data_IF_753203265876
#
_entry.id   IF_753203265876
#
_cell.length_a   1.000
_cell.length_b   1.000
_cell.length_c   1.000
_cell.angle_alpha   90.00
_cell.angle_beta   90.00
_cell.angle_gamma   90.00
#
_symmetry.space_group_name_H-M   'P 1'
#
loop_
_entity.id
_entity.type
_entity.pdbx_description
1 polymer ?
#
# COMPACT_ATOMS: atom_id res chain seq x y z
N UNK A 1 31.49 -19.68 -15.78
CA UNK A 1 31.64 -19.91 -14.08
C UNK A 1 30.01 -20.23 -13.64
N UNK A 2 29.73 -21.62 -13.16
CA UNK A 2 28.59 -21.34 -12.23
C UNK A 2 28.90 -20.37 -11.27
N UNK A 3 27.30 -19.68 -11.14
CA UNK A 3 27.18 -19.15 -10.05
C UNK A 3 27.02 -20.31 -9.00
N UNK A 4 27.46 -20.42 -7.76
CA UNK A 4 27.30 -20.98 -6.92
C UNK A 4 26.24 -20.60 -6.06
N UNK A 5 25.00 -21.39 -5.62
CA UNK A 5 24.21 -20.73 -4.82
C UNK A 5 24.22 -19.50 -3.97
N UNK A 6 23.26 -18.39 -3.94
CA UNK A 6 23.55 -17.19 -3.43
C UNK A 6 23.58 -17.41 -2.36
N UNK A 7 24.47 -16.99 -0.78
CA UNK A 7 24.32 -16.71 0.06
C UNK A 7 23.16 -16.57 0.76
N UNK A 8 22.29 -17.29 1.76
CA UNK A 8 21.22 -16.91 1.92
C UNK A 8 21.12 -15.79 2.73
N UNK A 9 19.40 -15.07 2.69
CA UNK A 9 19.23 -13.75 3.64
C UNK A 9 19.38 -13.85 4.81
N UNK A 10 20.16 -12.56 5.10
CA UNK A 10 20.31 -12.78 6.52
C UNK A 10 18.54 -12.93 7.49
N UNK A 11 19.06 -14.33 8.97
CA UNK A 11 18.02 -14.19 9.58
C UNK A 11 17.17 -12.51 10.29
N UNK A 12 16.12 -13.19 10.42
CA UNK A 12 15.59 -12.22 11.21
C UNK A 12 16.11 -12.19 12.90
N UNK A 13 16.95 -13.51 12.89
CA UNK A 13 17.64 -13.69 14.24
C UNK A 13 19.23 -12.85 14.32
N UNK A 14 19.98 -13.02 13.75
CA UNK A 14 20.91 -11.67 12.98
C UNK A 14 20.41 -10.37 13.01
N UNK A 15 19.11 -10.37 12.27
CA UNK A 15 19.04 -8.75 11.92
C UNK A 15 18.58 -8.14 13.44
N UNK A 16 17.99 -9.05 14.28
CA UNK A 16 17.16 -8.40 15.71
C UNK A 16 15.51 -8.64 15.19
N UNK A 17 15.02 -9.53 16.41
CA UNK A 17 14.08 -9.72 16.45
C UNK A 17 12.66 -8.72 16.41
N UNK A 18 13.38 -7.17 17.39
CA UNK A 18 13.44 -6.14 18.23
C UNK A 18 12.31 -5.77 16.76
N UNK A 19 12.66 -6.23 15.31
CA UNK A 19 12.29 -5.09 13.96
C UNK A 19 10.80 -5.46 14.07
N UNK A 20 10.48 -7.04 14.47
CA UNK A 20 9.08 -7.28 14.89
C UNK A 20 8.03 -7.11 15.79
N UNK A 21 8.54 -6.06 16.64
CA UNK A 21 7.69 -5.47 17.59
C UNK A 21 7.14 -4.14 17.65
N UNK A 22 6.24 -3.85 17.32
CA UNK A 22 5.34 -2.52 17.90
C UNK A 22 4.45 -2.37 19.03
N UNK A 23 5.14 -1.28 19.84
CA UNK A 23 4.42 -0.28 20.87
C UNK A 23 3.23 -0.15 20.93
N UNK A 24 2.34 -0.65 21.25
CA UNK A 24 0.77 -0.60 21.78
C UNK A 24 -0.01 0.54 21.15
N UNK A 25 0.87 1.96 21.53
CA UNK A 25 0.96 3.38 20.92
C UNK A 25 0.67 3.33 19.88
N UNK A 26 1.79 2.75 19.26
CA UNK A 26 1.95 3.02 18.20
C UNK A 26 0.78 2.18 17.13
N UNK A 27 0.42 0.68 17.30
CA UNK A 27 -0.46 0.25 16.61
C UNK A 27 -2.16 1.50 16.97
N UNK A 28 -2.22 1.67 18.09
CA UNK A 28 -3.11 2.58 18.03
C UNK A 28 -3.25 3.80 17.28
N UNK A 29 -2.25 4.63 17.00
CA UNK A 29 -2.28 5.97 16.66
C UNK A 29 -2.10 5.40 14.54
N UNK A 30 -1.40 4.19 14.03
CA UNK A 30 -1.76 3.70 13.27
C UNK A 30 -2.69 3.33 12.51
N UNK A 31 -3.69 2.57 13.80
CA UNK A 31 -4.76 2.20 12.83
C UNK A 31 -5.72 3.71 13.32
N UNK A 32 -5.90 4.22 14.41
CA UNK A 32 -6.55 5.80 14.30
C UNK A 32 -6.31 6.70 13.67
N UNK A 33 -4.95 7.00 12.80
CA UNK A 33 -4.52 8.08 11.58
C UNK A 33 -5.78 8.22 10.84
N UNK A 34 -6.22 7.17 10.22
CA UNK A 34 -6.66 7.41 8.57
C UNK A 34 -8.22 7.70 9.11
N UNK A 35 -8.69 6.88 10.23
CA UNK A 35 -10.02 7.70 10.79
C UNK A 35 -10.32 9.02 11.16
N UNK A 36 -9.18 9.96 11.80
CA UNK A 36 -8.58 11.09 12.11
C UNK A 36 -8.89 12.22 10.81
N UNK A 37 -7.86 11.64 10.06
CA UNK A 37 -7.86 12.13 8.55
C UNK A 37 -9.07 11.92 7.77
N UNK A 38 -9.42 11.08 7.82
CA UNK A 38 -10.78 11.43 7.26
C UNK A 38 -12.09 11.98 8.14
N UNK A 39 -12.09 12.19 9.20
CA UNK A 39 -13.02 13.26 9.97
C UNK A 39 -12.21 14.52 9.97
N UNK A 40 -11.28 14.73 10.04
CA UNK A 40 -10.69 15.78 9.64
C UNK A 40 -10.75 16.70 8.34
N UNK A 41 -10.86 15.46 7.33
CA UNK A 41 -11.40 16.03 5.81
C UNK A 41 -12.95 16.52 6.22
N UNK A 42 -13.63 16.51 6.72
CA UNK A 42 -15.15 16.54 6.98
C UNK A 42 -15.31 17.67 7.29
N UNK A 43 -14.87 17.99 8.94
CA UNK A 43 -14.26 19.01 9.54
C UNK A 43 -14.12 20.12 8.65
N UNK A 44 -12.72 20.44 8.19
CA UNK A 44 -12.30 21.29 7.57
C UNK A 44 -13.20 21.97 6.35
N UNK A 45 -13.53 20.87 5.81
CA UNK A 45 -14.42 21.40 4.12
C UNK A 45 -15.63 21.69 4.40
N UNK A 46 -16.06 21.44 5.44
CA UNK A 46 -17.96 22.34 6.45
C UNK A 46 -17.58 23.49 6.82
N UNK A 47 -16.22 23.84 7.53
CA UNK A 47 -15.92 25.47 7.37
C UNK A 47 -14.98 26.04 6.50
N UNK A 48 -15.36 25.56 5.30
CA UNK A 48 -14.92 25.88 4.05
C UNK A 48 -13.55 26.02 4.08
N UNK A 49 -12.44 25.17 5.13
CA UNK A 49 -11.12 25.29 4.60
C UNK A 49 -10.41 24.16 3.13
N UNK A 50 -10.76 24.25 2.45
CA UNK A 50 -10.51 23.56 1.32
C UNK A 50 -9.21 23.13 1.65
N UNK A 51 -7.78 23.94 0.92
CA UNK A 51 -7.10 23.56 1.03
C UNK A 51 -6.28 22.67 2.47
N UNK A 52 -6.84 22.68 3.42
CA UNK A 52 -6.85 22.01 4.64
C UNK A 52 -7.07 20.34 4.42
N UNK A 53 -8.21 20.56 4.02
CA UNK A 53 -9.26 19.65 3.53
C UNK A 53 -8.93 18.56 2.63
N UNK A 54 -8.30 19.07 1.43
CA UNK A 54 -7.52 18.32 0.39
C UNK A 54 -6.49 17.76 1.43
N UNK A 55 -5.35 18.32 2.07
CA UNK A 55 -4.16 18.02 2.24
C UNK A 55 -4.94 16.83 3.50
N UNK A 56 -6.11 16.90 3.58
CA UNK A 56 -5.97 15.79 4.98
C UNK A 56 -6.79 14.53 3.90
N UNK A 57 -7.02 14.36 2.80
CA UNK A 57 -7.52 13.42 1.94
C UNK A 57 -6.40 12.97 1.04
N UNK A 58 -4.83 13.70 0.79
CA UNK A 58 -3.86 13.38 0.44
C UNK A 58 -2.64 12.63 1.65
N UNK A 59 -3.42 13.05 2.40
CA UNK A 59 -2.09 12.48 3.55
C UNK A 59 -2.90 10.97 3.63
N UNK A 60 -4.07 10.77 3.80
CA UNK A 60 -5.18 9.89 4.21
C UNK A 60 -3.87 8.62 3.06
N UNK A 61 -4.18 9.15 1.76
CA UNK A 61 -3.75 8.08 0.47
C UNK A 61 -2.25 7.64 0.90
N UNK A 62 -1.54 8.32 1.30
CA UNK A 62 -0.13 7.83 1.62
C UNK A 62 -0.40 6.93 3.36
N UNK A 63 -0.95 7.27 4.41
CA UNK A 63 -1.06 6.43 5.33
C UNK A 63 -1.49 4.87 4.98
N UNK A 64 -2.17 5.03 4.40
CA UNK A 64 -2.96 4.04 4.18
C UNK A 64 -2.63 2.27 2.94
N UNK A 65 -2.36 2.99 1.72
CA UNK A 65 -2.37 1.61 1.20
C UNK A 65 -0.73 1.34 0.93
N UNK A 66 0.52 2.19 1.16
CA UNK A 66 1.90 1.55 1.95
C UNK A 66 1.95 1.40 2.73
N UNK A 67 0.98 1.64 3.88
CA UNK A 67 1.54 1.84 5.00
C UNK A 67 0.85 1.14 6.06
N UNK A 68 0.02 1.70 6.76
CA UNK A 68 -1.15 0.78 7.40
C UNK A 68 -1.59 -0.61 7.10
N UNK A 69 -2.49 -0.19 6.33
CA UNK A 69 -3.09 -1.09 4.60
C UNK A 69 -2.13 -2.52 4.73
N UNK A 70 -1.16 -2.26 4.18
CA UNK A 70 -0.14 -3.00 3.79
C UNK A 70 0.71 -3.29 5.20
N UNK A 71 0.74 -2.99 6.74
CA UNK A 71 0.58 -4.05 7.93
C UNK A 71 -0.25 -5.07 8.21
N UNK A 72 -1.48 -4.47 7.88
CA UNK A 72 -3.10 -5.45 7.97
C UNK A 72 -2.84 -6.44 7.00
N UNK A 73 -2.86 -6.60 6.13
CA UNK A 73 -2.76 -7.18 4.39
C UNK A 73 -1.47 -8.28 5.27
N UNK A 74 -0.35 -7.79 5.53
CA UNK A 74 0.41 -8.69 6.28
C UNK A 74 0.40 -9.26 7.66
N UNK A 75 -0.81 -8.79 8.55
CA UNK A 75 -0.93 -9.22 10.09
C UNK A 75 0.17 -8.75 10.71
N UNK A 76 1.47 -7.60 10.41
CA UNK A 76 2.46 -7.22 11.26
C UNK A 76 1.91 -5.94 12.65
N UNK A 77 1.10 -5.95 12.31
CA UNK A 77 0.21 -5.17 14.17
C UNK A 77 0.02 -6.46 14.84
N UNK A 78 -0.09 -7.89 15.05
CA UNK A 78 -0.24 -8.79 15.44
C UNK A 78 -1.59 -8.48 16.16
N UNK A 79 -2.50 -7.91 15.46
CA UNK A 79 -3.87 -7.84 15.96
C UNK A 79 -5.11 -9.57 16.24
N UNK A 80 -5.67 -9.51 16.92
CA UNK A 80 -6.70 -10.56 17.01
C UNK A 80 -7.44 -10.65 15.13
N UNK A 81 -7.10 -11.79 14.97
CA UNK A 81 -7.53 -12.03 13.51
C UNK A 81 -8.80 -11.03 12.99
N UNK A 82 -10.24 -11.14 13.96
CA UNK A 82 -11.20 -10.47 13.95
C UNK A 82 -11.16 -8.54 13.35
N UNK A 83 -10.49 -8.67 14.49
CA UNK A 83 -9.80 -6.93 13.85
C UNK A 83 -9.07 -6.63 13.50
N UNK A 84 -8.23 -7.09 13.00
CA UNK A 84 -7.24 -7.07 11.78
C UNK A 84 -7.96 -7.47 10.55
N UNK A 85 -9.09 -7.84 10.51
CA UNK A 85 -10.04 -8.14 9.23
C UNK A 85 -11.30 -6.92 9.15
N UNK A 86 -11.52 -6.44 10.50
CA UNK A 86 -12.81 -4.95 10.47
C UNK A 86 -11.61 -3.85 10.15
N UNK A 87 -10.71 -3.75 10.68
CA UNK A 87 -9.27 -2.22 10.35
C UNK A 87 -9.39 -2.46 8.97
N UNK A 88 -8.94 -3.58 8.19
CA UNK A 88 -8.70 -3.68 7.31
C UNK A 88 -9.61 -3.24 6.14
N UNK A 89 -10.95 -3.96 6.45
CA UNK A 89 -12.08 -3.51 5.56
C UNK A 89 -12.78 -1.92 5.84
N UNK A 90 -12.21 -1.88 6.77
CA UNK A 90 -13.30 0.11 7.18
C UNK A 90 -12.32 1.03 6.97
N UNK A 91 -10.45 1.02 6.91
CA UNK A 91 -9.66 1.91 6.38
C UNK A 91 -9.78 1.63 5.07
N UNK A 92 -9.69 0.73 4.27
CA UNK A 92 -9.61 0.84 2.71
C UNK A 92 -11.31 1.43 1.94
N UNK A 93 -12.34 1.09 3.27
CA UNK A 93 -13.84 1.82 2.32
C UNK A 93 -13.40 3.35 2.54
N UNK A 94 -12.41 3.69 3.52
CA UNK A 94 -12.56 5.22 3.98
C UNK A 94 -11.66 5.95 2.18
N UNK A 95 -10.98 4.78 1.55
CA UNK A 95 -10.35 5.07 0.35
C UNK A 95 -11.31 4.31 -0.66
N UNK A 96 -12.58 3.96 -0.34
CA UNK A 96 -13.35 3.43 -1.77
C UNK A 96 -12.70 2.03 -2.40
N UNK A 97 -12.13 1.63 -1.88
CA UNK A 97 -11.03 0.19 -1.74
C UNK A 97 -11.74 -0.77 -1.20
N UNK A 98 -11.63 -2.08 -1.57
CA UNK A 98 -11.67 -3.86 -1.26
C UNK A 98 -10.81 -4.23 -0.70
N UNK A 99 -10.42 -3.99 0.82
CA UNK A 99 -9.32 -4.39 1.64
C UNK A 99 -9.22 -6.07 1.59
N UNK A 100 -10.13 -6.66 0.93
CA UNK A 100 -9.85 -8.14 0.49
C UNK A 100 -9.84 -8.52 -0.87
N UNK A 101 -9.48 -7.71 -1.61
CA UNK A 101 -9.17 -7.15 -3.24
C UNK A 101 -7.77 -7.26 -2.98
N UNK A 102 -7.71 -6.00 -2.10
CA UNK A 102 -5.99 -5.91 -2.27
C UNK A 102 -5.48 -6.54 -1.37
N UNK A 103 -5.48 -7.68 0.13
CA UNK A 103 -4.92 -8.54 0.79
C UNK A 103 -4.40 -10.18 -0.48
N UNK A 104 -5.43 -9.80 -1.39
CA UNK A 104 -5.38 -11.22 -1.69
C UNK A 104 -4.54 -10.71 -3.45
N UNK A 105 -4.58 -9.55 -4.05
CA UNK A 105 -3.74 -9.53 -4.50
C UNK A 105 -2.10 -9.33 -4.50
N UNK A 106 -2.40 -8.53 -3.26
CA UNK A 106 -0.78 -8.52 -2.73
C UNK A 106 0.02 -9.90 -2.27
N UNK A 107 -1.00 -10.60 -1.48
CA UNK A 107 -0.28 -11.84 -0.92
C UNK A 107 0.41 -12.73 -2.29
N UNK A 108 -0.50 -13.04 -3.33
CA UNK A 108 -0.22 -13.21 -4.83
C UNK A 108 0.81 -12.62 -5.44
N UNK A 109 0.83 -11.41 -5.43
CA UNK A 109 1.92 -10.84 -5.74
C UNK A 109 3.57 -11.12 -4.93
N UNK A 110 3.22 -11.72 -3.80
CA UNK A 110 4.45 -11.75 -2.69
C UNK A 110 4.85 -13.41 -3.15
N UNK A 111 3.53 -14.07 -3.32
CA UNK A 111 3.66 -15.39 -3.94
C UNK A 111 4.49 -15.93 -5.09
N UNK A 112 4.41 -14.60 -5.97
CA UNK A 112 5.33 -15.08 -6.97
C UNK A 112 6.33 -14.19 -7.63
N UNK A 113 6.78 -13.39 -6.27
CA UNK A 113 7.64 -13.02 -6.51
C UNK A 113 9.35 -13.58 -6.40
N UNK A 114 10.20 -13.60 -7.16
CA UNK A 114 10.77 -12.62 -8.05
C UNK A 114 10.23 -12.85 -9.67
N UNK A 115 9.45 -13.87 -9.68
CA UNK A 115 8.85 -14.20 -11.32
C UNK A 115 7.59 -13.46 -11.50
N UNK A 116 8.27 -12.74 -12.50
CA UNK A 116 7.20 -11.94 -13.39
C UNK A 116 6.17 -12.38 -14.02
N UNK A 117 5.06 -13.08 -13.37
CA UNK A 117 4.47 -13.79 -14.14
C UNK A 117 2.90 -12.87 -14.66
N UNK A 118 1.68 -12.94 -15.88
CA UNK A 118 1.10 -12.34 -16.69
C UNK A 118 -0.11 -12.06 -15.63
N UNK A 119 -0.52 -12.91 -14.93
CA UNK A 119 -1.58 -13.47 -13.81
C UNK A 119 -1.23 -12.30 -12.33
N UNK A 120 0.03 -11.18 -11.92
CA UNK A 120 -0.16 -10.29 -10.75
C UNK A 120 -0.55 -9.12 -11.37
N UNK A 121 -1.81 -8.80 -10.84
CA UNK A 121 -2.52 -7.88 -11.22
C UNK A 121 -1.44 -6.52 -10.43
N UNK A 122 -1.35 -6.71 -9.40
CA UNK A 122 -0.73 -6.16 -8.80
C UNK A 122 0.66 -5.06 -9.26
N UNK A 123 1.24 -5.92 -9.56
CA UNK A 123 2.49 -5.89 -10.57
C UNK A 123 2.23 -5.56 -11.74
N UNK A 124 1.36 -5.20 -12.43
CA UNK A 124 0.58 -5.24 -13.99
C UNK A 124 1.63 -4.13 -14.44
N UNK A 125 1.93 -3.02 -13.92
CA UNK A 125 2.26 -1.64 -14.38
C UNK A 125 4.03 -1.32 -14.19
N UNK A 126 4.63 -3.03 -13.33
CA UNK A 126 6.03 -2.70 -13.18
C UNK A 126 6.87 -3.11 -14.34
N UNK A 127 6.42 -3.24 -15.56
CA UNK A 127 7.17 -2.52 -17.15
C UNK A 127 6.56 -1.94 -17.85
N UNK A 128 5.28 -1.55 -17.51
CA UNK A 128 4.43 -0.39 -18.52
C UNK A 128 5.90 0.99 -18.57
N UNK A 129 5.69 1.84 -19.53
CA UNK A 129 6.22 3.27 -19.10
C UNK A 129 5.88 4.15 -18.39
N UNK A 130 6.14 5.38 -18.21
CA UNK A 130 5.72 5.96 -16.71
C UNK A 130 3.75 6.59 -16.94
N UNK A 131 3.65 6.66 -18.40
CA UNK A 131 2.49 7.64 -18.42
C UNK A 131 1.36 6.20 -18.67
N UNK A 132 1.95 5.12 -19.15
CA UNK A 132 0.74 3.63 -19.21
C UNK A 132 0.62 3.16 -18.03
N UNK A 133 1.93 3.59 -16.63
CA UNK A 133 1.34 3.08 -15.44
C UNK A 133 0.28 4.09 -14.94
N UNK A 134 0.64 4.99 -15.13
CA UNK A 134 -0.23 6.66 -14.24
C UNK A 134 -1.67 6.13 -15.40
N UNK A 135 -1.90 6.25 -16.15
CA UNK A 135 -3.20 5.39 -17.46
C UNK A 135 -3.67 4.24 -16.86
N UNK A 136 -3.27 3.61 -16.36
CA UNK A 136 -3.66 1.88 -16.03
C UNK A 136 -4.62 2.51 -14.31
N UNK A 137 -3.92 3.34 -13.26
CA UNK A 137 -4.69 3.83 -12.21
C UNK A 137 -6.26 4.11 -12.60
N UNK A 138 -7.15 4.70 -13.12
CA UNK A 138 -8.50 4.69 -12.94
C UNK A 138 -8.93 3.50 -12.63
N UNK A 139 -8.62 2.27 -13.51
CA UNK A 139 -9.48 1.19 -12.81
C UNK A 139 -8.91 -0.12 -12.13
N UNK A 140 -7.46 0.42 -11.58
CA UNK A 140 -6.30 -0.41 -10.98
C UNK A 140 -7.07 -1.35 -9.92
N UNK A 141 -7.90 -0.44 -8.70
CA UNK A 141 -8.43 -1.22 -7.81
C UNK A 141 -10.16 -2.08 -8.32
N UNK A 142 -10.51 -1.53 -9.19
CA UNK A 142 -11.53 -2.33 -9.79
C UNK A 142 -10.81 -3.51 -10.59
N UNK A 143 -9.81 -3.49 -11.13
CA UNK A 143 -9.22 -4.95 -11.39
C UNK A 143 -8.82 -5.78 -10.56
N UNK A 144 -8.27 -5.40 -9.57
CA UNK A 144 -7.79 -6.01 -8.33
C UNK A 144 -9.18 -6.56 -7.87
N UNK A 145 -10.07 -5.59 -7.36
CA UNK A 145 -11.43 -6.27 -7.20
C UNK A 145 -12.38 -7.67 -8.28
N UNK A 146 -12.52 -7.49 -9.47
CA UNK A 146 -12.49 -8.32 -10.26
C UNK A 146 -11.70 -9.48 -10.22
N UNK A 147 -10.52 -9.72 -10.93
CA UNK A 147 -9.40 -10.40 -10.50
C UNK A 147 -9.84 -11.34 -9.33
N UNK A 148 -10.03 -10.70 -8.10
CA UNK A 148 -9.94 -11.61 -6.55
C UNK A 148 -11.26 -12.08 -6.75
N UNK A 149 -12.77 -11.59 -7.21
CA UNK A 149 -14.13 -12.30 -7.27
C UNK A 149 -13.73 -13.50 -8.08
N UNK A 150 -13.23 -13.41 -9.48
CA UNK A 150 -12.45 -14.32 -10.37
C UNK A 150 -11.82 -15.61 -9.32
N UNK A 151 -10.99 -15.37 -9.37
CA UNK A 151 -9.41 -16.12 -8.29
C UNK A 151 -9.85 -16.97 -7.26
N UNK A 152 -10.98 -16.01 -6.55
CA UNK A 152 -10.88 -16.76 -5.37
C UNK A 152 -12.77 -17.02 -4.72
N UNK A 153 -13.17 -17.83 -5.24
CA UNK A 153 -14.83 -17.70 -4.82
C UNK A 153 -15.50 -17.90 -3.59
N UNK A 154 -14.14 -18.35 -2.31
CA UNK A 154 -14.55 -18.60 -1.02
C UNK A 154 -14.79 -16.98 -0.86
N UNK A 155 -13.84 -16.14 -1.34
CA UNK A 155 -14.06 -14.86 -0.73
C UNK A 155 -15.12 -13.74 -1.76
N UNK A 156 -16.06 -14.19 -2.55
CA UNK A 156 -17.02 -13.88 -3.19
C UNK A 156 -18.10 -13.01 -2.70
N UNK A 157 -18.53 -13.26 -1.78
CA UNK A 157 -19.39 -13.17 -0.56
C UNK A 157 -19.01 -11.42 0.13
N UNK A 158 -17.67 -11.55 0.28
CA UNK A 158 -17.03 -10.56 1.41
C UNK A 158 -16.52 -9.61 0.34
N UNK A 159 -16.38 -10.05 -0.89
CA UNK A 159 -15.92 -8.74 -1.90
C UNK A 159 -17.27 -8.04 -2.40
N UNK A 160 -18.19 -8.93 -2.57
CA UNK A 160 -19.24 -8.27 -2.84
C UNK A 160 -20.04 -7.43 -1.79
N UNK A 161 -20.01 -7.80 -0.71
CA UNK A 161 -20.42 -6.78 0.22
C UNK A 161 -19.53 -6.15 0.44
N UNK A 162 -18.33 -6.02 0.40
CA UNK A 162 -17.43 -4.51 0.38
C UNK A 162 -17.46 -3.71 -0.74
N UNK A 163 -17.68 -4.23 -2.43
CA UNK A 163 -18.03 -3.63 -3.45
C UNK A 163 -19.40 -2.97 -3.21
N UNK A 164 -20.38 -3.63 -2.32
CA UNK A 164 -21.93 -2.89 -1.98
C UNK A 164 -21.81 -1.47 -1.18
N UNK A 165 -21.05 -1.53 -0.09
CA UNK A 165 -20.40 -0.57 0.93
C UNK A 165 -20.08 0.22 -0.05
N UNK A 166 -19.27 -0.02 -0.91
CA UNK A 166 -18.18 1.16 -1.63
C UNK A 166 -19.76 1.93 -2.39
N UNK A 167 -19.98 1.26 -3.19
CA UNK A 167 -21.40 1.39 -3.97
C UNK A 167 -22.47 2.66 -3.37
N UNK A 168 -22.88 2.28 -2.06
CA UNK A 168 -23.95 2.49 -1.04
C UNK A 168 -22.92 4.17 -0.39
N UNK A 169 -21.76 4.48 -0.45
CA UNK A 169 -20.86 5.56 0.32
C UNK A 169 -20.85 6.04 -1.18
N UNK A 170 -20.84 6.34 -2.44
CA UNK A 170 -20.50 6.54 -3.66
C UNK A 170 -21.63 7.41 -3.44
N UNK A 171 -23.03 6.57 -3.55
CA UNK A 171 -24.52 6.39 -4.09
C UNK A 171 -24.79 7.64 -2.84
N UNK A 172 -24.69 7.67 -1.29
CA UNK A 172 -24.88 8.60 -0.31
C UNK A 172 -24.47 9.81 -0.67
N UNK A 173 -23.07 10.01 -1.50
CA UNK A 173 -22.37 11.27 -1.63
C UNK A 173 -22.69 12.04 -2.57
N UNK A 174 -23.55 11.29 -3.70
CA UNK A 174 -24.37 11.93 -4.98
C UNK A 174 -26.18 12.68 -4.00
N UNK A 175 -26.10 11.04 -3.66
CA UNK A 175 -27.97 11.96 -3.09
C UNK A 175 -27.26 12.77 -2.09
N UNK A 176 -26.93 13.17 -1.01
CA UNK A 176 -26.13 14.34 -0.66
C UNK A 176 -26.15 15.54 -1.25
N UNK A 177 -25.25 15.57 -1.96
CA UNK A 177 -24.99 16.76 -3.09
C UNK A 177 -26.21 17.29 -4.10
N UNK A 178 -27.10 16.10 -4.48
CA UNK A 178 -28.51 16.16 -4.79
C UNK A 178 -29.69 16.81 -4.53
N UNK A 179 -29.87 15.86 -3.00
CA UNK A 179 -31.12 16.46 -2.07
C UNK A 179 -30.73 16.75 -0.82
N UNK A 180 -29.23 17.13 0.08
CA UNK A 180 -28.74 17.14 0.82
C UNK A 180 -28.12 18.61 0.99
N UNK A 181 -28.28 18.80 -0.54
CA UNK A 181 -27.25 20.43 -0.68
C UNK A 181 -26.00 20.35 -0.09
N UNK A 182 -25.30 19.36 0.02
CA UNK A 182 -23.82 19.75 0.96
C UNK A 182 -22.90 18.49 -1.06
N UNK A 183 -22.19 19.26 -1.47
CA UNK A 183 -21.16 18.73 -2.43
C UNK A 183 -19.79 18.24 -1.31
N UNK A 184 -19.94 18.75 -0.47
CA UNK A 184 -18.33 17.69 0.67
C UNK A 184 -18.26 16.57 0.48
N UNK A 185 -19.03 15.77 0.44
CA UNK A 185 -18.95 14.12 0.60
C UNK A 185 -18.61 13.83 -0.94
N UNK A 186 -19.44 14.16 -2.31
CA UNK A 186 -19.17 14.09 -3.45
C UNK A 186 -17.56 14.33 -3.98
N UNK A 187 -17.04 15.70 -3.59
CA UNK A 187 -15.55 15.95 -3.50
C UNK A 187 -14.92 15.31 -2.71
N UNK A 188 -15.21 14.68 -1.85
CA UNK A 188 -14.18 13.39 -0.95
C UNK A 188 -13.88 12.00 -2.09
N UNK A 189 -15.33 11.87 -2.09
CA UNK A 189 -15.05 10.63 -3.48
C UNK A 189 -14.44 11.20 -4.98
N UNK A 190 -14.43 12.56 -5.49
CA UNK A 190 -13.42 12.74 -6.52
C UNK A 190 -12.09 12.68 -6.03
N UNK A 191 -11.39 13.49 -4.86
CA UNK A 191 -10.03 13.36 -4.44
C UNK A 191 -9.77 11.88 -4.48
N UNK A 192 -10.49 11.61 -3.14
CA UNK A 192 -10.32 9.53 -3.04
C UNK A 192 -9.96 9.14 -4.62
N UNK A 193 -10.52 8.83 -5.44
CA UNK A 193 -10.80 7.82 -6.94
C UNK A 193 -10.00 8.44 -7.42
N UNK A 194 -9.64 10.41 -7.65
CA UNK A 194 -8.48 10.38 -8.79
C UNK A 194 -6.53 10.55 -7.61
N UNK A 195 -6.68 10.50 -6.13
CA UNK A 195 -5.50 10.03 -5.71
C UNK A 195 -5.48 8.37 -5.65
N UNK A 196 -6.41 7.72 -6.02
CA UNK A 196 -5.38 6.55 -6.84
C UNK A 196 -4.89 6.49 -7.70
N UNK A 197 -4.95 6.64 -8.61
CA UNK A 197 -4.50 6.52 -9.97
C UNK A 197 -2.85 6.63 -10.06
N UNK A 198 -2.50 7.22 -9.02
CA UNK A 198 -0.56 7.17 -8.50
C UNK A 198 -0.48 5.97 -7.80
N UNK A 199 -1.04 5.13 -7.98
CA UNK A 199 -0.59 3.39 -7.18
C UNK A 199 -0.03 2.66 -7.69
N UNK A 200 -0.84 2.48 -9.03
CA UNK A 200 0.68 1.59 -10.07
C UNK A 200 1.61 2.10 -10.39
N UNK A 201 1.85 3.48 -10.87
CA UNK A 201 2.98 3.83 -11.04
C UNK A 201 3.90 4.42 -9.89
N UNK A 202 3.49 4.44 -8.62
CA UNK A 202 4.15 4.82 -7.35
C UNK A 202 4.87 3.48 -6.48
N UNK A 203 3.94 2.43 -7.16
CA UNK A 203 4.34 1.48 -6.29
C UNK A 203 4.00 -0.33 -7.01
N UNK A 204 4.40 -0.28 -8.70
CA UNK A 204 4.69 -1.23 -9.23
C UNK A 204 5.80 -0.83 -10.24
N UNK A 205 6.06 0.13 -10.86
CA UNK A 205 6.75 0.85 -11.74
C UNK A 205 7.62 1.55 -11.21
N UNK A 206 7.69 2.51 -10.23
CA UNK A 206 8.96 3.07 -9.65
C UNK A 206 9.45 2.28 -8.80
N UNK A 207 9.51 1.68 -7.90
CA UNK A 207 9.99 0.43 -7.31
C UNK A 207 10.13 -0.77 -8.13
N UNK A 208 9.97 -1.22 -9.22
CA UNK A 208 10.37 -2.59 -9.75
C UNK A 208 11.36 -2.13 -10.83
N UNK A 209 12.74 -2.96 -11.35
CA UNK A 209 13.41 -2.75 -12.78
C UNK A 209 12.99 -4.05 -13.46
N UNK A 210 12.26 -4.07 -14.75
CA UNK A 210 12.24 -4.42 -15.67
C UNK A 210 12.89 -5.97 -15.73
N UNK A 211 14.14 -5.92 -16.24
CA UNK A 211 15.18 -6.60 -16.24
C UNK A 211 15.76 -7.80 -15.01
N UNK A 212 15.50 -7.25 -13.99
CA UNK A 212 15.59 -7.98 -12.85
C UNK A 212 15.43 -9.14 -12.33
N UNK A 213 15.98 -10.52 -12.71
CA UNK A 213 15.76 -11.66 -12.97
C UNK A 213 15.86 -12.36 -11.07
N UNK A 214 16.09 -11.22 -9.88
CA UNK A 214 16.27 -12.06 -8.93
C UNK A 214 15.81 -11.51 -8.12
N UNK A 215 15.27 -11.56 -6.23
CA UNK A 215 14.91 -10.55 -5.40
C UNK A 215 15.45 -9.72 -4.97
N UNK A 216 17.13 -9.55 -5.11
CA UNK A 216 18.05 -8.31 -5.12
C UNK A 216 17.67 -7.53 -6.43
N UNK A 217 17.81 -8.14 -7.18
CA UNK A 217 17.70 -7.38 -8.38
C UNK A 217 16.34 -6.61 -9.36
N UNK A 218 15.49 -6.76 -8.83
CA UNK A 218 14.01 -6.96 -9.25
C UNK A 218 13.10 -5.31 -8.65
N UNK A 219 13.46 -5.60 -7.70
CA UNK A 219 13.16 -4.15 -6.59
C UNK A 219 14.50 -3.25 -6.58
N UNK A 220 13.98 -2.00 -6.57
CA UNK A 220 14.92 -1.12 -6.78
C UNK A 220 15.06 -1.14 -5.07
N UNK A 221 16.20 -0.46 -4.39
CA UNK A 221 16.89 -0.06 -3.04
C UNK A 221 17.06 1.45 -3.13
N UNK A 222 15.77 2.10 -2.56
CA UNK A 222 15.87 3.27 -2.07
C UNK A 222 16.95 4.09 -1.15
N UNK A 223 16.58 5.02 -0.97
CA UNK A 223 17.57 5.92 0.37
C UNK A 223 17.28 7.20 0.38
N UNK A 224 17.36 8.16 1.57
CA UNK A 224 17.15 9.41 1.61
C UNK A 224 15.93 10.00 2.87
N UNK A 225 15.98 11.23 2.91
CA UNK A 225 14.74 11.85 3.80
C UNK A 225 13.70 12.24 2.70
N UNK A 226 13.71 12.29 1.29
CA UNK A 226 13.20 12.87 0.61
C UNK A 226 12.50 11.85 0.10
N UNK A 227 12.67 10.95 -0.01
CA UNK A 227 12.72 9.26 -0.53
C UNK A 227 11.05 8.78 0.87
N UNK A 228 11.62 9.17 1.47
CA UNK A 228 11.36 8.78 3.26
C UNK A 228 9.61 9.75 3.23
N UNK A 229 9.87 11.17 3.36
CA UNK A 229 9.04 11.91 3.35
C UNK A 229 7.91 12.02 2.06
N UNK A 230 8.60 11.65 1.07
CA UNK A 230 7.45 11.86 -0.12
C UNK A 230 6.48 10.85 -0.30
N UNK A 231 7.52 9.20 -0.19
CA UNK A 231 6.96 8.41 -0.14
C UNK A 231 6.08 7.29 1.21
N UNK A 232 6.12 8.16 2.68
CA UNK A 232 5.62 7.42 3.71
C UNK A 232 7.00 6.46 4.02
N UNK A 233 7.65 6.19 3.77
CA UNK A 233 8.84 4.99 3.77
C UNK A 233 8.37 3.73 3.10
N UNK A 234 7.07 3.91 1.92
CA UNK A 234 6.67 2.83 0.88
C UNK A 234 7.81 2.37 0.15
N UNK A 235 8.66 2.77 -0.21
CA UNK A 235 9.86 2.79 -1.42
C UNK A 235 10.95 2.08 -0.64
N UNK A 236 10.86 1.75 1.11
CA UNK A 236 11.34 0.38 1.23
C UNK A 236 10.27 -0.79 0.33
N UNK A 237 10.53 -0.60 -0.42
CA UNK A 237 9.96 -2.15 -0.99
C UNK A 237 10.82 -3.12 -1.42
N UNK A 238 11.63 -3.08 -1.20
CA UNK A 238 12.78 -4.15 -1.52
C UNK A 238 12.65 -5.05 -0.15
N UNK A 239 12.81 -4.12 1.11
CA UNK A 239 13.20 -4.67 2.46
C UNK A 239 11.58 -5.35 2.94
N UNK A 240 10.54 -4.95 1.78
CA UNK A 240 9.25 -5.27 2.21
C UNK A 240 8.75 -6.61 1.56
N UNK A 241 9.37 -7.05 0.72
CA UNK A 241 9.55 -7.96 -0.35
C UNK A 241 10.60 -9.18 0.71
N UNK A 242 12.01 -8.89 1.03
CA UNK A 242 12.57 -9.31 1.59
C UNK A 242 11.98 -9.74 2.96
N UNK A 243 11.53 -9.29 3.78
CA UNK A 243 11.29 -9.40 4.79
C UNK A 243 9.55 -8.61 5.44
N UNK A 244 8.55 -9.44 4.59
CA UNK A 244 7.21 -9.20 4.51
C UNK A 244 6.76 -9.04 6.14
N UNK A 245 7.75 -10.30 6.55
CA UNK A 245 6.83 -9.83 8.62
C UNK A 245 7.09 -8.50 9.24
N UNK A 246 7.92 -7.73 8.84
CA UNK A 246 8.28 -6.52 9.15
C UNK A 246 7.24 -5.56 9.26
N UNK A 247 6.50 -5.13 10.10
CA UNK A 247 5.87 -4.07 10.07
C UNK A 247 6.48 -2.48 9.14
N UNK A 248 6.10 -1.77 8.63
CA UNK A 248 6.51 -0.54 7.92
C UNK A 248 7.23 0.60 8.89
N UNK A 249 6.99 0.88 9.96
CA UNK A 249 7.17 1.48 10.80
C UNK A 249 9.07 1.09 10.91
N UNK A 250 9.16 -0.04 11.10
CA UNK A 250 10.31 -0.66 11.17
C UNK A 250 11.05 -0.62 10.20
N UNK A 251 11.15 -0.40 8.79
CA UNK A 251 11.79 -0.59 7.46
C UNK A 251 12.96 0.01 7.45
N UNK A 252 12.48 1.39 8.03
CA UNK A 252 14.14 2.25 8.05
C UNK A 252 15.17 1.72 9.10
N UNK A 253 14.70 0.96 10.36
CA UNK A 253 15.72 0.23 10.81
C UNK A 253 16.06 -1.13 9.98
N UNK A 254 15.60 -1.78 9.60
CA UNK A 254 15.85 -3.19 8.64
C UNK A 254 16.74 -2.53 7.56
N UNK A 255 16.09 -1.74 6.98
CA UNK A 255 16.90 -1.18 5.90
C UNK A 255 18.74 -0.85 6.45
N UNK A 256 18.62 -0.30 7.56
CA UNK A 256 20.18 0.25 8.17
C UNK A 256 20.43 -1.25 8.60
N UNK A 257 20.09 -1.93 8.91
CA UNK A 257 20.47 -3.34 9.64
C UNK A 257 20.60 -4.21 8.39
N UNK A 258 20.10 -4.28 7.34
CA UNK A 258 20.46 -4.82 5.90
C UNK A 258 21.37 -4.67 4.71
N UNK A 259 22.00 -3.02 5.02
CA UNK A 259 22.67 -2.53 4.22
C UNK A 259 23.89 -2.85 3.71
N UNK A 260 24.73 -3.23 4.77
CA UNK A 260 25.89 -3.98 4.63
C UNK A 260 25.98 -5.31 4.03
N UNK A 261 25.01 -5.78 4.03
CA UNK A 261 24.84 -7.19 3.42
C UNK A 261 24.24 -6.57 1.84
N UNK A 262 23.56 -5.77 1.29
CA UNK A 262 23.25 -5.34 0.42
C UNK A 262 24.18 -4.96 -0.75
N UNK A 263 24.72 -3.89 0.24
CA UNK A 263 26.64 -3.49 0.02
C UNK A 263 27.32 -4.33 -1.18
N UNK A 264 27.79 -5.74 0.41
CA UNK A 264 28.30 -6.69 -0.34
C UNK A 264 27.92 -7.78 -1.74
N UNK A 265 26.51 -7.67 -2.26
CA UNK A 265 26.14 -7.76 -2.93
C UNK A 265 25.53 -7.26 -4.21
N UNK A 266 26.27 -5.74 -3.84
CA UNK A 266 26.52 -5.26 -5.22
C UNK A 266 24.92 -4.41 -5.72
N UNK A 267 23.90 -4.87 -4.70
CA UNK A 267 22.57 -3.98 -5.17
C UNK A 267 23.00 -2.88 -4.71
N UNK A 268 22.08 -2.02 -6.29
CA UNK A 268 22.50 -0.63 -6.62
C UNK A 268 21.43 0.15 -5.70
N UNK A 269 21.96 1.22 -4.62
CA UNK A 269 21.05 2.27 -4.39
C UNK A 269 20.75 3.54 -5.31
N UNK A 270 19.63 3.73 -5.11
CA UNK A 270 19.04 5.06 -5.42
C UNK A 270 19.02 6.59 -4.43
N UNK A 271 19.71 7.41 -4.16
CA UNK A 271 19.39 8.31 -3.14
C UNK A 271 19.04 9.60 -3.80
N UNK A 272 18.12 10.12 -2.86
CA UNK A 272 17.05 10.95 -2.84
C UNK A 272 17.66 11.93 -1.74
N UNK A 273 19.00 12.78 -2.08
CA UNK A 273 19.24 13.30 -1.03
C UNK A 273 19.64 12.65 0.68
N UNK A 274 20.73 13.54 1.00
CA UNK A 274 21.25 13.02 2.12
C UNK A 274 20.93 13.22 3.30
#
# INVERSE_FOLDING_TARGET
MRSGPEPPLPTLDELGRDLLDLPRCRVAVSLGTPFALAGAYFGFALTGWWPVAVGCVVALSFVTYGSVSHDLVHRTLRLPKRWNEFFLTAIELLMLRSGRAYRLAHLNHHARYPALLHDDPEAAAAHAGPLAALASGPLFFFRLWWWACRRYPAHRTRLWLEGVGIASLIGAAVFIAVYGHSVVPLVYVGLVYTGTWIVPFATAHVPHTPDGTGPLSQTRRFRGRIARLVALDHLYHLEHHLYPRVPHHRWPELARRLDPFLDDRGVRVIRLWW
#
